data_IF_691439790016
#
_entry.id   IF_691439790016
#
_cell.length_a   1.000
_cell.length_b   1.000
_cell.length_c   1.000
_cell.angle_alpha   90.00
_cell.angle_beta   90.00
_cell.angle_gamma   90.00
#
_symmetry.space_group_name_H-M   'P 1'
#
loop_
_entity.id
_entity.type
_entity.pdbx_description
1 polymer ?
#
# COMPACT_ATOMS: atom_id res chain seq x y z
N UNK A 1 9.47 20.73 9.87
CA UNK A 1 8.37 20.32 10.67
C UNK A 1 6.78 20.97 10.00
N UNK A 2 6.30 19.69 9.12
CA UNK A 2 5.06 20.10 8.66
C UNK A 2 4.32 18.92 8.15
N UNK A 3 3.21 19.40 7.19
CA UNK A 3 2.68 18.15 6.78
C UNK A 3 2.97 17.28 5.36
N UNK A 4 2.90 16.30 5.56
CA UNK A 4 3.29 14.89 4.40
C UNK A 4 2.22 13.86 3.99
N UNK A 5 1.99 13.70 2.65
CA UNK A 5 1.43 13.05 2.18
C UNK A 5 2.03 11.53 1.94
N UNK A 6 1.00 10.79 2.98
CA UNK A 6 1.78 9.38 3.30
C UNK A 6 1.04 8.47 3.18
N UNK A 7 1.26 7.42 3.18
CA UNK A 7 0.30 5.49 3.66
C UNK A 7 0.06 5.84 5.28
N UNK A 8 -0.93 5.18 5.37
CA UNK A 8 -1.22 5.30 7.11
C UNK A 8 -0.25 3.56 7.54
N UNK A 9 -0.28 2.83 7.04
CA UNK A 9 0.48 1.96 7.82
C UNK A 9 2.23 2.26 7.38
N UNK A 10 2.80 3.48 7.16
CA UNK A 10 3.77 3.66 7.45
C UNK A 10 3.73 4.58 9.19
N UNK A 11 2.67 4.64 9.26
CA UNK A 11 2.58 5.56 10.28
C UNK A 11 1.80 4.94 11.76
N UNK A 12 1.44 3.53 11.57
CA UNK A 12 0.36 3.20 12.19
C UNK A 12 0.14 2.98 13.74
N UNK A 13 1.73 2.61 14.07
CA UNK A 13 1.58 3.27 15.96
C UNK A 13 1.21 5.13 16.38
N UNK A 14 1.71 5.53 15.52
CA UNK A 14 1.74 7.13 15.53
C UNK A 14 0.68 7.72 15.32
N UNK A 15 -0.02 6.94 14.46
CA UNK A 15 -1.48 7.43 14.55
C UNK A 15 -2.76 6.53 15.78
N UNK A 16 -2.01 5.62 16.16
CA UNK A 16 -3.00 5.02 17.86
C UNK A 16 -2.86 5.72 18.85
N UNK A 17 -1.44 6.40 18.85
CA UNK A 17 -0.82 7.17 19.98
C UNK A 17 -0.91 8.29 19.79
N UNK A 18 -1.38 8.61 18.69
CA UNK A 18 -1.88 10.53 18.57
C UNK A 18 -0.26 11.34 18.33
N UNK A 19 0.54 10.80 18.49
CA UNK A 19 2.09 11.54 17.88
C UNK A 19 1.69 11.82 15.97
N UNK A 20 1.33 11.08 15.51
CA UNK A 20 0.54 11.86 13.61
C UNK A 20 -0.46 12.09 13.78
N UNK A 21 -1.08 13.05 13.30
CA UNK A 21 -2.87 13.11 13.11
C UNK A 21 -2.78 13.34 11.61
N UNK A 22 -3.85 12.76 11.50
CA UNK A 22 -4.71 13.15 10.44
C UNK A 22 -5.27 14.77 9.88
N UNK A 23 -5.18 15.26 8.65
CA UNK A 23 -5.96 16.15 8.53
C UNK A 23 -6.32 16.26 7.20
N UNK A 24 -7.09 17.43 6.95
CA UNK A 24 -8.14 17.37 5.91
C UNK A 24 -9.09 15.87 5.66
N UNK A 25 -9.80 15.13 6.53
CA UNK A 25 -9.97 14.27 6.31
C UNK A 25 -10.94 13.72 5.56
N UNK A 26 -11.74 15.19 4.90
CA UNK A 26 -12.96 15.47 3.67
C UNK A 26 -12.03 15.39 2.38
N UNK A 27 -11.00 15.22 2.00
CA UNK A 27 -9.84 15.27 0.79
C UNK A 27 -9.48 14.17 0.53
N UNK A 28 -9.75 13.34 -0.20
CA UNK A 28 -8.96 12.10 -0.99
C UNK A 28 -8.20 12.30 -2.28
N UNK A 29 -6.90 11.56 -2.20
CA UNK A 29 -6.18 11.49 -3.51
C UNK A 29 -6.90 10.85 -4.49
N UNK A 30 -6.64 10.75 -6.03
CA UNK A 30 -7.24 9.88 -6.63
C UNK A 30 -6.52 8.72 -6.50
N UNK A 31 -7.17 7.53 -6.75
CA UNK A 31 -7.21 6.17 -6.44
C UNK A 31 -5.61 5.59 -7.45
N UNK A 32 -4.88 4.86 -6.94
CA UNK A 32 -3.80 4.29 -7.59
C UNK A 32 -3.77 3.52 -7.71
N UNK A 33 -3.19 2.70 -9.24
CA UNK A 33 -3.33 1.29 -9.49
C UNK A 33 -1.91 0.45 -8.42
N UNK A 34 -1.96 -0.35 -7.87
CA UNK A 34 -0.64 -1.71 -7.28
C UNK A 34 -0.64 -2.91 -8.04
N UNK A 35 0.68 -2.48 -8.79
CA UNK A 35 0.98 -3.46 -9.70
C UNK A 35 1.96 -4.90 -9.13
N UNK A 36 1.74 -6.05 -9.53
CA UNK A 36 2.94 -6.99 -9.06
C UNK A 36 3.54 -6.91 -10.30
N UNK A 37 4.95 -6.96 -10.19
CA UNK A 37 6.10 -6.50 -11.41
C UNK A 37 6.87 -7.65 -11.57
N UNK A 38 7.22 -8.56 -12.55
CA UNK A 38 7.80 -9.97 -12.65
C UNK A 38 8.86 -9.32 -14.04
N UNK A 39 10.19 -9.90 -13.80
CA UNK A 39 11.18 -9.70 -14.78
C UNK A 39 11.29 -9.87 -16.11
N UNK A 40 11.40 -9.09 -17.24
CA UNK A 40 10.86 -9.12 -18.69
C UNK A 40 11.62 -10.70 -19.01
N UNK A 41 10.91 -11.49 -20.40
CA UNK A 41 11.22 -12.44 -20.85
C UNK A 41 11.43 -13.78 -20.20
N UNK A 42 11.27 -13.85 -19.15
CA UNK A 42 10.44 -15.14 -18.37
C UNK A 42 9.20 -14.86 -18.24
N UNK A 43 8.26 -15.78 -18.19
CA UNK A 43 7.39 -16.60 -17.47
C UNK A 43 7.40 -15.81 -16.24
N UNK A 44 6.77 -15.71 -15.56
CA UNK A 44 6.67 -15.46 -13.45
C UNK A 44 6.28 -16.99 -13.36
N UNK A 45 7.27 -17.72 -12.54
CA UNK A 45 6.94 -18.88 -12.52
C UNK A 45 5.86 -19.34 -11.27
N UNK A 46 5.16 -20.39 -11.63
CA UNK A 46 3.71 -20.58 -11.26
C UNK A 46 3.94 -20.12 -9.65
N UNK A 47 5.31 -20.17 -8.92
CA UNK A 47 5.28 -20.02 -7.22
C UNK A 47 5.27 -18.81 -7.40
N UNK A 48 5.90 -17.77 -8.21
CA UNK A 48 5.39 -16.42 -7.96
C UNK A 48 4.08 -16.24 -8.10
N UNK A 49 2.82 -16.23 -9.39
CA UNK A 49 1.63 -16.07 -8.95
C UNK A 49 1.25 -16.55 -8.41
N UNK A 50 1.63 -17.48 -8.10
CA UNK A 50 0.79 -18.02 -6.77
C UNK A 50 0.55 -17.18 -5.91
N UNK A 51 2.36 -16.40 -5.39
CA UNK A 51 2.44 -15.90 -4.08
C UNK A 51 1.69 -14.23 -4.61
N UNK A 52 2.02 -13.76 -5.79
CA UNK A 52 0.97 -12.20 -6.50
C UNK A 52 -0.28 -12.75 -5.71
N UNK A 53 -1.12 -13.80 -6.03
CA UNK A 53 -2.13 -14.16 -5.88
C UNK A 53 -3.07 -14.13 -4.30
N UNK A 54 -1.84 -14.49 -3.74
CA UNK A 54 -2.16 -14.99 -1.92
C UNK A 54 -1.83 -13.62 -1.74
N UNK A 55 -1.35 -12.90 -1.89
CA UNK A 55 -0.60 -11.27 -1.27
C UNK A 55 -2.37 -10.00 -1.96
N UNK A 56 -2.22 -10.62 -3.39
CA UNK A 56 -3.67 -9.90 -3.78
C UNK A 56 -4.61 -10.39 -2.74
N UNK A 57 -5.04 -11.48 -2.13
CA UNK A 57 -5.85 -11.36 -0.79
C UNK A 57 -5.94 -10.93 0.34
N UNK A 58 -4.50 -10.87 0.35
CA UNK A 58 -4.45 -9.78 1.57
C UNK A 58 -4.70 -8.17 1.71
N UNK A 59 -4.37 -7.64 0.29
CA UNK A 59 -3.86 -6.11 0.40
C UNK A 59 -5.59 -6.10 -0.28
N UNK A 60 -6.79 -6.71 -1.16
CA UNK A 60 -7.90 -6.04 -1.58
C UNK A 60 -9.33 -6.39 -0.30
N UNK A 61 -8.63 -7.01 0.75
CA UNK A 61 -9.37 -6.39 2.06
C UNK A 61 -9.36 -5.32 2.57
#
# INVERSE_FOLDING_TARGET
>A
MGLAVTSDWMFWPELQNGEVLRVLEDWTLPDIDLWAVFPTGRLASAKARAFADFVKTIIAG
#
